data_IF_149431632729
#
_entry.id   IF_149431632729
#
_cell.length_a   1.000
_cell.length_b   1.000
_cell.length_c   1.000
_cell.angle_alpha   90.00
_cell.angle_beta   90.00
_cell.angle_gamma   90.00
#
_symmetry.space_group_name_H-M   'P 1'
#
loop_
_entity.id
_entity.type
_entity.pdbx_description
1 polymer ?
#
# COMPACT_ATOMS: atom_id res chain seq x y z
N UNK A 1 12.87 -5.21 -11.25
CA UNK A 1 11.98 -5.63 -13.08
C UNK A 1 13.20 -5.43 -14.11
N UNK A 2 12.73 -6.00 -14.95
CA UNK A 2 13.47 -5.33 -16.31
C UNK A 2 12.82 -4.42 -16.65
N UNK A 3 13.65 -3.15 -17.28
CA UNK A 3 12.53 -1.86 -17.62
C UNK A 3 12.51 -2.40 -18.92
N UNK A 4 10.97 -1.53 -19.07
CA UNK A 4 10.14 -1.55 -19.80
C UNK A 4 10.05 -0.40 -20.40
N UNK A 5 10.59 -0.41 -21.56
CA UNK A 5 11.00 0.84 -23.04
C UNK A 5 9.29 1.66 -23.09
N UNK A 6 10.22 3.08 -23.57
CA UNK A 6 8.70 3.70 -23.92
C UNK A 6 7.93 3.07 -25.06
N UNK A 7 8.33 2.35 -25.86
CA UNK A 7 7.92 1.76 -27.53
C UNK A 7 7.22 0.88 -26.49
N UNK A 8 7.69 -0.51 -25.63
CA UNK A 8 6.39 -1.10 -25.20
C UNK A 8 5.84 -0.83 -24.16
N UNK A 9 5.83 0.58 -23.43
CA UNK A 9 4.63 1.27 -22.23
C UNK A 9 3.32 1.58 -22.96
N UNK A 10 4.20 2.33 -24.59
CA UNK A 10 3.04 2.84 -25.68
C UNK A 10 1.70 1.59 -26.71
N UNK A 11 2.46 0.89 -26.38
CA UNK A 11 2.02 -0.58 -26.90
C UNK A 11 0.75 -0.82 -25.39
N UNK A 12 1.44 -0.94 -24.43
CA UNK A 12 -0.07 -1.56 -23.88
C UNK A 12 -1.55 -0.72 -23.54
N UNK A 13 -2.22 -1.28 -23.39
CA UNK A 13 -4.40 -0.57 -23.52
C UNK A 13 -4.00 -0.42 -22.13
N UNK A 14 -5.23 0.72 -22.03
CA UNK A 14 -5.02 1.37 -20.54
C UNK A 14 -5.48 0.27 -19.36
N UNK A 15 -5.97 -0.60 -19.56
CA UNK A 15 -6.08 -1.69 -18.60
C UNK A 15 -4.80 -2.41 -18.24
N UNK A 16 -4.38 -2.75 -19.43
CA UNK A 16 -2.49 -3.32 -18.99
C UNK A 16 -1.70 -2.22 -18.58
N UNK A 17 -1.48 -1.25 -18.44
CA UNK A 17 -1.12 0.12 -17.60
C UNK A 17 -1.34 0.28 -16.41
N UNK A 18 -2.60 0.16 -16.21
CA UNK A 18 -3.23 0.19 -15.04
C UNK A 18 -3.02 -1.04 -14.38
N UNK A 19 -2.74 -2.19 -14.53
CA UNK A 19 -2.26 -3.55 -14.37
C UNK A 19 -0.92 -3.32 -14.31
N UNK A 20 -0.24 -3.19 -14.78
CA UNK A 20 1.35 -3.01 -14.46
C UNK A 20 1.30 -1.66 -13.46
N UNK A 21 0.97 -0.95 -13.57
CA UNK A 21 1.16 0.66 -12.63
C UNK A 21 0.77 -0.03 -11.03
N UNK A 22 -0.44 -0.20 -10.87
CA UNK A 22 -0.94 -1.25 -9.64
C UNK A 22 0.27 -2.10 -9.24
N UNK A 23 0.85 -3.77 -10.29
CA UNK A 23 1.64 -3.99 -10.05
C UNK A 23 3.37 -3.46 -9.10
N UNK A 24 3.72 -2.74 -9.86
CA UNK A 24 4.88 -2.12 -9.34
C UNK A 24 4.89 -1.36 -7.98
N UNK A 25 3.55 -0.52 -8.09
CA UNK A 25 3.10 -0.13 -6.51
C UNK A 25 3.00 -1.16 -5.46
N UNK A 26 2.43 -2.14 -5.75
CA UNK A 26 2.22 -3.21 -5.01
C UNK A 26 3.85 -4.11 -4.66
N UNK A 27 4.61 -3.66 -5.46
CA UNK A 27 6.19 -4.64 -5.32
C UNK A 27 7.02 -3.64 -4.20
N UNK A 28 6.64 -2.04 -4.51
CA UNK A 28 6.70 -1.09 -3.36
C UNK A 28 6.26 -1.07 -2.12
N UNK A 29 5.44 -1.44 -1.93
CA UNK A 29 4.49 -1.73 -1.19
C UNK A 29 5.38 -2.76 0.00
N UNK A 30 5.14 -4.19 -0.64
CA UNK A 30 6.03 -5.27 -0.20
C UNK A 30 7.00 -5.11 0.37
N UNK A 31 8.11 -3.98 -0.66
CA UNK A 31 9.57 -4.04 0.01
C UNK A 31 9.62 -3.21 1.11
N UNK A 32 8.43 -1.97 1.44
CA UNK A 32 8.57 -1.26 2.76
C UNK A 32 7.97 -1.84 3.25
N UNK A 33 6.94 -3.18 3.68
CA UNK A 33 6.85 -4.00 4.60
C UNK A 33 7.73 -4.89 4.96
N UNK A 34 8.50 -6.03 4.03
CA UNK A 34 9.63 -6.35 4.27
C UNK A 34 10.87 -5.35 4.62
N UNK A 35 10.83 -4.58 4.30
CA UNK A 35 11.69 -3.75 5.21
C UNK A 35 11.61 -3.55 6.58
N UNK A 36 10.31 -3.49 6.95
CA UNK A 36 10.11 -3.11 8.47
C UNK A 36 10.46 -4.75 9.46
N UNK A 37 9.82 -5.97 8.59
CA UNK A 37 10.23 -6.76 8.98
C UNK A 37 12.02 -6.91 9.63
N UNK A 38 12.50 -6.62 8.75
CA UNK A 38 13.88 -6.23 8.74
C UNK A 38 14.18 -6.05 9.89
N UNK A 39 13.47 -4.47 10.22
CA UNK A 39 13.90 -3.20 11.17
C UNK A 39 13.56 -4.50 12.98
N UNK A 40 12.39 -4.96 12.76
CA UNK A 40 12.03 -5.75 13.80
C UNK A 40 13.25 -7.09 14.35
N UNK A 41 13.63 -7.13 13.07
CA UNK A 41 15.02 -8.54 13.15
C UNK A 41 16.51 -8.03 13.33
N UNK A 42 16.38 -6.28 13.27
CA UNK A 42 17.43 -5.82 13.46
C UNK A 42 18.36 -5.70 12.43
N UNK A 43 18.04 -6.14 11.29
CA UNK A 43 18.67 -6.45 10.26
C UNK A 43 18.75 -4.78 9.48
N UNK A 44 19.59 -3.90 9.98
CA UNK A 44 19.36 -2.91 9.45
C UNK A 44 20.07 -2.37 8.17
N UNK A 45 21.19 -3.81 7.43
CA UNK A 45 21.62 -3.56 6.23
C UNK A 45 20.06 -3.27 5.20
N UNK A 46 19.63 -4.56 5.32
CA UNK A 46 18.16 -5.03 4.48
C UNK A 46 17.09 -4.21 4.72
N UNK A 47 16.81 -3.96 6.09
CA UNK A 47 15.98 -2.44 6.10
C UNK A 47 16.56 -1.07 5.26
N UNK A 48 17.43 -0.84 5.12
CA UNK A 48 18.03 0.23 4.72
C UNK A 48 18.04 0.13 3.54
N UNK A 49 18.50 -1.21 2.53
CA UNK A 49 18.35 -1.65 1.16
C UNK A 49 16.81 -1.58 0.48
N UNK A 50 15.77 -2.41 1.18
CA UNK A 50 14.44 -2.47 0.76
C UNK A 50 13.64 -0.70 0.91
N UNK A 51 14.13 0.01 1.91
CA UNK A 51 13.63 1.41 2.49
C UNK A 51 14.08 2.50 1.17
N UNK A 52 15.37 2.28 0.74
CA UNK A 52 15.83 2.72 -0.76
C UNK A 52 15.26 2.51 -1.49
N UNK A 53 15.33 1.55 -1.99
CA UNK A 53 14.53 0.97 -3.33
C UNK A 53 12.90 1.41 -3.17
N UNK A 54 12.10 1.76 -2.42
CA UNK A 54 10.84 2.34 -2.47
C UNK A 54 11.62 3.74 -3.13
N UNK A 55 12.41 4.69 -2.23
CA UNK A 55 12.25 5.97 -2.52
C UNK A 55 12.95 6.31 -3.93
N UNK A 56 13.88 5.64 -4.32
CA UNK A 56 14.43 5.66 -5.67
C UNK A 56 13.80 5.14 -6.74
N UNK A 57 12.45 4.49 -6.82
CA UNK A 57 12.07 3.96 -7.67
C UNK A 57 10.82 5.06 -8.60
N UNK A 58 11.41 4.92 -9.59
CA UNK A 58 10.82 5.93 -10.71
C UNK A 58 9.81 5.03 -11.85
N UNK A 59 9.70 4.10 -11.89
CA UNK A 59 9.27 3.50 -12.84
C UNK A 59 7.40 3.94 -13.26
N UNK A 60 6.93 4.17 -12.19
CA UNK A 60 5.54 5.04 -12.05
C UNK A 60 5.43 6.48 -12.94
N UNK A 61 6.27 7.35 -13.09
CA UNK A 61 6.53 8.27 -13.68
C UNK A 61 6.18 8.05 -15.59
N UNK A 62 6.86 7.22 -15.85
CA UNK A 62 6.80 6.66 -16.95
C UNK A 62 5.63 5.99 -17.75
N UNK A 63 5.03 5.25 -17.10
CA UNK A 63 3.67 4.62 -16.78
C UNK A 63 2.73 5.27 -16.67
N UNK A 64 2.52 6.76 -16.06
CA UNK A 64 1.44 7.79 -15.27
C UNK A 64 1.73 8.27 -16.79
N UNK A 65 2.72 8.64 -17.44
CA UNK A 65 2.45 9.57 -18.61
C UNK A 65 2.18 8.80 -19.87
N UNK A 66 2.18 7.51 -19.94
CA UNK A 66 1.81 6.62 -21.66
C UNK A 66 0.35 6.86 -20.79
N UNK A 67 -0.15 6.26 -19.82
CA UNK A 67 -1.92 6.08 -19.47
C UNK A 67 -2.45 7.73 -19.91
N UNK A 68 -1.65 8.76 -19.14
CA UNK A 68 -2.88 9.60 -19.34
C UNK A 68 -1.83 10.16 -20.69
N UNK A 69 -1.59 10.30 -22.08
CA UNK A 69 -1.41 10.00 -23.45
C UNK A 69 -2.51 9.36 -24.00
N UNK A 70 -3.18 7.91 -23.46
CA UNK A 70 -3.91 7.21 -23.88
C UNK A 70 -5.09 7.71 -23.91
N UNK A 71 -5.67 7.93 -22.36
CA UNK A 71 -7.01 7.51 -21.44
C UNK A 71 -7.69 9.01 -22.46
N UNK A 72 -7.35 9.86 -22.58
CA UNK A 72 -8.64 10.86 -23.81
C UNK A 72 -8.75 10.41 -25.09
N UNK A 73 -8.32 9.68 -25.52
CA UNK A 73 -8.17 8.91 -27.04
C UNK A 73 -9.22 7.48 -27.15
N UNK A 74 -9.60 7.05 -25.51
CA UNK A 74 -9.96 5.83 -25.48
C UNK A 74 -11.70 5.61 -25.83
N UNK A 75 -12.28 4.86 -26.04
CA UNK A 75 -13.65 4.88 -25.93
C UNK A 75 -13.86 3.40 -24.49
N UNK A 76 -14.28 4.06 -23.22
CA UNK A 76 -13.65 2.70 -22.14
C UNK A 76 -15.22 2.64 -21.12
N UNK A 77 -15.21 1.40 -20.54
CA UNK A 77 -16.20 0.85 -20.23
C UNK A 77 -16.52 1.77 -18.78
N UNK A 78 -15.64 1.97 -18.07
CA UNK A 78 -15.99 3.09 -17.29
C UNK A 78 -15.48 4.80 -17.79
N UNK A 79 -16.55 5.68 -16.83
CA UNK A 79 -15.97 6.75 -16.84
C UNK A 79 -14.54 7.86 -16.92
N UNK A 80 -14.14 8.25 -18.37
CA UNK A 80 -13.01 9.09 -18.32
C UNK A 80 -12.27 9.32 -16.56
N UNK A 81 -13.47 9.82 -16.06
CA UNK A 81 -13.15 10.44 -14.62
C UNK A 81 -12.64 9.28 -13.88
N UNK A 82 -13.53 8.52 -13.70
CA UNK A 82 -13.65 7.32 -12.75
C UNK A 82 -11.96 6.49 -12.65
N UNK A 83 -11.79 6.17 -14.46
CA UNK A 83 -10.23 6.20 -14.83
C UNK A 83 -9.17 6.32 -14.13
N UNK A 84 -9.37 7.99 -14.26
CA UNK A 84 -8.53 9.00 -13.65
C UNK A 84 -8.36 8.97 -12.25
N UNK A 85 -9.54 8.76 -11.69
CA UNK A 85 -9.59 8.72 -10.17
C UNK A 85 -8.91 7.60 -9.21
N UNK A 86 -9.81 6.28 -10.15
CA UNK A 86 -8.63 4.74 -9.74
C UNK A 86 -7.06 4.95 -9.88
N UNK A 87 -6.39 5.73 -10.90
CA UNK A 87 -5.31 5.71 -11.35
C UNK A 87 -4.56 6.65 -9.88
N UNK A 88 -5.52 7.98 -9.37
CA UNK A 88 -4.74 9.02 -8.82
C UNK A 88 -4.45 8.34 -7.68
N UNK A 89 -5.73 7.30 -7.14
CA UNK A 89 -5.49 6.52 -5.70
C UNK A 89 -4.53 5.38 -5.62
N UNK A 90 -4.09 4.79 -6.80
CA UNK A 90 -3.26 3.76 -6.85
C UNK A 90 -1.50 5.07 -6.22
N UNK A 91 -1.09 5.86 -7.36
CA UNK A 91 -0.43 7.23 -6.99
C UNK A 91 -0.40 8.01 -5.60
N UNK A 92 -1.44 7.79 -5.12
CA UNK A 92 -1.96 8.17 -3.59
C UNK A 92 -0.75 7.31 -2.34
N UNK A 93 -1.13 5.84 -2.94
CA UNK A 93 -0.76 4.71 -2.06
C UNK A 93 0.99 5.04 -1.94
N UNK A 94 1.45 5.18 -3.52
CA UNK A 94 2.68 5.39 -3.52
C UNK A 94 3.66 6.28 -2.93
N UNK A 95 2.82 7.39 -3.01
CA UNK A 95 3.33 8.86 -2.15
C UNK A 95 3.38 8.47 -0.35
N UNK A 96 2.48 7.50 -0.15
CA UNK A 96 2.56 7.13 1.67
C UNK A 96 3.39 6.23 2.03
N UNK A 97 3.73 4.98 0.67
CA UNK A 97 4.33 4.29 1.14
C UNK A 97 6.02 5.29 0.98
N UNK A 98 6.54 5.80 0.30
CA UNK A 98 7.73 6.50 -0.26
C UNK A 98 7.79 7.88 1.13
N UNK A 99 6.86 8.65 1.65
CA UNK A 99 6.61 9.67 2.74
C UNK A 99 6.70 8.58 4.19
N UNK A 100 6.35 7.13 4.17
CA UNK A 100 6.82 6.43 5.43
C UNK A 100 7.92 5.62 5.29
N UNK A 101 8.70 5.35 3.89
CA UNK A 101 10.06 5.17 3.92
C UNK A 101 10.69 5.63 4.24
N UNK A 102 11.15 7.40 3.84
CA UNK A 102 11.85 8.18 4.20
C UNK A 102 11.90 8.96 6.00
N UNK A 103 10.91 8.54 6.17
CA UNK A 103 10.21 8.50 8.00
C UNK A 103 11.01 7.61 8.58
N UNK A 104 11.19 6.67 8.49
CA UNK A 104 11.54 5.40 9.02
C UNK A 104 13.04 5.89 8.61
N UNK A 105 13.35 5.96 7.57
CA UNK A 105 15.23 6.18 7.21
C UNK A 105 15.81 7.16 8.69
N UNK A 106 14.91 8.25 8.92
CA UNK A 106 15.60 9.55 9.72
C UNK A 106 15.75 8.16 11.37
N UNK A 107 14.97 7.10 11.61
CA UNK A 107 15.62 6.64 13.27
C UNK A 107 15.64 5.17 12.91
N UNK A 108 16.72 4.75 14.24
CA UNK A 108 16.38 3.67 14.51
C UNK A 108 15.91 3.53 15.73
N UNK A 109 15.04 2.43 15.39
CA UNK A 109 14.08 1.72 16.59
C UNK A 109 14.67 0.91 17.48
N UNK A 110 14.83 0.68 18.45
CA UNK A 110 15.02 -0.99 19.66
C UNK A 110 13.73 -1.23 19.84
N UNK A 111 13.27 -2.30 19.51
CA UNK A 111 11.90 -2.84 20.29
C UNK A 111 12.15 -3.06 21.78
N UNK A 112 11.10 -2.80 21.95
CA UNK A 112 10.96 -3.36 23.84
C UNK A 112 10.94 -4.82 24.24
N UNK A 113 10.29 -5.45 23.79
CA UNK A 113 10.58 -6.86 23.74
C UNK A 113 10.06 -7.45 23.24
N UNK A 114 10.10 -9.21 23.02
CA UNK A 114 9.87 -9.84 21.63
C UNK A 114 7.96 -9.89 21.60
N UNK A 115 7.67 -9.81 22.57
CA UNK A 115 5.78 -9.65 22.38
C UNK A 115 5.60 -8.46 21.46
N UNK A 116 6.07 -7.60 21.96
CA UNK A 116 5.97 -6.12 20.74
C UNK A 116 6.62 -6.58 19.85
N UNK A 117 7.56 -7.04 19.21
CA UNK A 117 7.48 -7.55 17.93
C UNK A 117 6.80 -8.77 17.22
N UNK A 118 6.66 -9.39 17.62
CA UNK A 118 5.62 -10.38 17.78
C UNK A 118 3.86 -9.95 16.91
N UNK A 119 3.58 -9.14 17.95
CA UNK A 119 2.82 -7.94 17.37
C UNK A 119 2.88 -7.05 16.15
N UNK A 120 3.82 -6.89 16.06
CA UNK A 120 4.26 -5.74 15.21
C UNK A 120 4.37 -7.00 13.92
N UNK A 121 4.66 -7.78 13.92
CA UNK A 121 4.99 -8.92 12.24
C UNK A 121 3.16 -9.55 12.09
N UNK A 122 2.76 -9.25 12.76
CA UNK A 122 1.43 -9.56 12.84
C UNK A 122 0.81 -8.56 12.28
N UNK A 123 0.48 -7.59 12.32
CA UNK A 123 -0.22 -6.50 11.57
C UNK A 123 0.99 -6.16 10.54
N UNK A 124 2.05 -6.91 10.03
CA UNK A 124 2.67 -6.50 8.88
C UNK A 124 2.33 -7.94 7.86
N UNK A 125 1.70 -9.06 8.51
CA UNK A 125 1.36 -10.16 7.57
C UNK A 125 -0.18 -9.48 7.35
N UNK A 126 -1.02 -8.72 7.88
CA UNK A 126 -2.12 -8.76 7.73
C UNK A 126 -1.67 -7.32 6.33
N UNK A 127 -1.01 -6.51 6.56
CA UNK A 127 -1.19 -5.37 5.93
C UNK A 127 -0.43 -5.83 4.42
N UNK A 128 0.78 -6.80 4.09
CA UNK A 128 0.88 -7.65 3.02
C UNK A 128 -0.11 -8.21 2.21
N UNK A 129 -1.17 -8.46 3.02
CA UNK A 129 -2.80 -9.68 2.68
C UNK A 129 -3.35 -8.34 1.91
N UNK A 130 -3.76 -7.19 2.97
CA UNK A 130 -5.03 -6.23 1.94
C UNK A 130 -3.94 -5.43 1.22
N UNK A 131 -2.39 -5.58 1.12
CA UNK A 131 -1.88 -5.00 -0.01
C UNK A 131 -1.91 -5.36 -1.43
N UNK A 132 -2.04 -7.05 -1.11
CA UNK A 132 -2.44 -7.96 -2.45
C UNK A 132 -3.27 -7.86 -2.71
N UNK A 133 -4.61 -8.06 -1.94
CA UNK A 133 -5.77 -8.24 -2.42
C UNK A 133 -6.33 -7.28 -2.97
N UNK A 134 -5.65 -5.56 -2.61
CA UNK A 134 -6.00 -4.43 -3.18
C UNK A 134 -6.18 -4.48 -4.62
N UNK A 135 -4.83 -5.02 -5.06
CA UNK A 135 -4.18 -4.94 -6.40
C UNK A 135 -4.86 -6.22 -6.98
N UNK A 136 -5.13 -6.98 -6.35
CA UNK A 136 -6.27 -8.23 -7.04
C UNK A 136 -7.61 -7.54 -7.51
N UNK A 137 -8.65 -6.67 -6.37
CA UNK A 137 -9.50 -6.30 -6.34
C UNK A 137 -9.22 -4.75 -7.57
N UNK A 138 -8.66 -4.52 -8.11
CA UNK A 138 -7.91 -3.29 -9.32
C UNK A 138 -7.60 -4.37 -10.28
N UNK A 139 -7.18 -5.08 -10.62
CA UNK A 139 -6.97 -6.30 -11.66
C UNK A 139 -8.93 -6.32 -12.02
N UNK A 140 -9.43 -7.10 -11.46
CA UNK A 140 -10.88 -7.39 -11.37
C UNK A 140 -11.55 -6.53 -11.77
N UNK A 141 -12.22 -5.12 -11.27
CA UNK A 141 -12.76 -4.12 -11.66
C UNK A 141 -12.91 -4.18 -13.13
N UNK A 142 -11.93 -4.24 -13.72
CA UNK A 142 -12.06 -4.45 -15.50
C UNK A 142 -12.59 -5.76 -15.91
N UNK A 143 -13.35 -6.78 -14.89
CA UNK A 143 -13.41 -8.14 -15.39
C UNK A 143 -14.16 -8.83 -14.72
N UNK A 144 -14.47 -8.23 -13.64
CA UNK A 144 -15.49 -9.68 -12.43
C UNK A 144 -15.80 -7.84 -11.76
N UNK A 145 -16.72 -7.37 -11.69
CA UNK A 145 -16.95 -6.72 -10.41
C UNK A 145 -17.43 -7.03 -9.18
N UNK A 146 -18.22 -8.55 -9.34
CA UNK A 146 -18.57 -9.04 -8.35
C UNK A 146 -17.54 -9.98 -7.19
N UNK A 147 -16.60 -10.24 -7.96
CA UNK A 147 -15.15 -10.31 -7.07
C UNK A 147 -14.05 -9.44 -6.74
N UNK A 148 -14.27 -8.20 -7.58
CA UNK A 148 -13.75 -7.17 -6.94
C UNK A 148 -14.43 -6.75 -5.60
N UNK A 149 -15.51 -6.58 -5.70
CA UNK A 149 -16.35 -6.15 -4.31
C UNK A 149 -15.88 -7.35 -3.30
N UNK A 150 -16.16 -8.15 -3.63
CA UNK A 150 -16.34 -9.42 -2.39
C UNK A 150 -14.04 -9.78 -2.01
N UNK A 151 -13.46 -9.14 -2.90
CA UNK A 151 -12.25 -8.97 -1.96
C UNK A 151 -12.47 -7.71 -1.34
N UNK A 152 -12.73 -6.50 -1.58
CA UNK A 152 -13.00 -5.46 -1.02
C UNK A 152 -13.28 -5.38 0.36
N UNK A 153 -14.46 -6.56 0.81
CA UNK A 153 -15.41 -6.78 1.47
C UNK A 153 -14.28 -6.97 2.68
N UNK A 154 -13.46 -8.06 2.09
CA UNK A 154 -12.51 -9.03 2.83
C UNK A 154 -11.49 -8.45 3.59
N UNK A 155 -10.85 -6.87 2.42
CA UNK A 155 -9.70 -6.08 2.95
C UNK A 155 -10.31 -5.47 4.23
N UNK A 156 -11.50 -4.91 3.91
CA UNK A 156 -12.56 -4.07 5.12
C UNK A 156 -12.38 -4.39 6.64
N UNK A 157 -12.67 -6.37 6.23
CA UNK A 157 -12.29 -7.58 7.37
C UNK A 157 -11.81 -7.34 8.47
N UNK A 158 -10.40 -7.76 7.28
CA UNK A 158 -8.95 -7.78 7.46
C UNK A 158 -8.66 -6.51 8.04
N UNK A 159 -8.46 -5.27 7.75
CA UNK A 159 -8.50 -3.74 8.45
C UNK A 159 -8.90 -3.60 9.93
N UNK A 160 -10.40 -4.08 10.13
CA UNK A 160 -10.92 -4.14 11.32
C UNK A 160 -10.59 -5.55 12.71
N UNK A 161 -9.64 -6.49 11.84
CA UNK A 161 -8.53 -7.12 12.57
C UNK A 161 -7.32 -6.44 13.38
N UNK A 162 -6.71 -5.81 11.84
CA UNK A 162 -5.81 -5.25 11.99
C UNK A 162 -5.92 -3.41 13.40
N UNK A 163 -6.96 -3.19 13.59
CA UNK A 163 -6.97 -2.09 14.54
C UNK A 163 -7.17 -2.27 15.78
N UNK A 164 -7.92 -4.04 16.33
CA UNK A 164 -7.53 -4.63 17.46
C UNK A 164 -6.32 -4.64 18.00
N UNK A 165 -5.56 -5.14 16.95
CA UNK A 165 -4.15 -5.39 16.92
C UNK A 165 -3.29 -4.32 16.95
N UNK A 166 -3.90 -3.20 16.38
CA UNK A 166 -2.70 -1.69 16.96
C UNK A 166 -3.33 -1.18 18.41
N UNK A 167 -4.41 -1.27 18.52
CA UNK A 167 -4.81 -0.88 19.82
C UNK A 167 -4.06 -1.94 20.78
N UNK A 168 -4.34 -2.75 21.21
CA UNK A 168 -3.29 -3.58 21.70
C UNK A 168 -1.95 -3.31 22.06
N UNK A 169 -1.00 -2.91 20.78
CA UNK A 169 0.20 -2.66 20.74
C UNK A 169 0.79 -1.63 20.99
N UNK A 170 -1.00 -0.36 20.64
CA UNK A 170 -0.46 1.30 21.15
C UNK A 170 -0.63 1.19 23.12
N UNK A 171 -1.39 0.24 23.31
CA UNK A 171 -1.98 0.27 24.95
C UNK A 171 -0.76 -0.30 25.82
N UNK A 172 0.14 -1.69 24.76
CA UNK A 172 1.24 -1.71 25.53
C UNK A 172 2.29 -0.93 25.32
N UNK A 173 2.35 -0.12 24.36
CA UNK A 173 3.40 0.71 24.27
C UNK A 173 3.58 1.92 25.15
N UNK A 174 2.15 2.44 25.79
CA UNK A 174 1.98 3.78 26.84
C UNK A 174 2.29 2.92 28.10
N UNK A 175 1.83 1.98 28.53
CA UNK A 175 2.35 1.50 30.24
C UNK A 175 3.60 0.41 29.96
N UNK A 176 4.65 0.85 29.01
CA UNK A 176 6.08 0.25 29.59
C UNK A 176 6.52 1.42 30.81
N UNK A 177 7.35 1.45 31.32
CA UNK A 177 8.50 2.13 32.49
C UNK A 177 9.74 3.05 31.31
N UNK A 178 8.73 3.88 30.31
CA UNK A 178 9.65 4.14 29.55
C UNK A 178 9.66 5.68 29.94
N UNK A 179 10.93 6.15 30.06
CA UNK A 179 10.76 7.65 30.75
C UNK A 179 10.32 8.44 29.80
N UNK A 180 9.40 9.66 30.15
CA UNK A 180 8.76 10.44 29.16
C UNK A 180 8.82 10.92 28.24
N UNK A 181 10.40 11.05 28.11
CA UNK A 181 11.29 11.43 27.18
C UNK A 181 11.90 10.88 25.91
N UNK A 182 11.63 9.49 26.17
CA UNK A 182 12.63 8.64 25.29
C UNK A 182 12.06 9.12 24.01
N UNK A 183 13.10 9.14 22.94
CA UNK A 183 13.51 9.35 21.75
C UNK A 183 12.49 7.55 21.31
N UNK A 184 12.94 6.59 21.39
CA UNK A 184 12.38 5.14 21.40
C UNK A 184 10.51 5.14 21.46
N UNK A 185 10.33 5.83 22.48
CA UNK A 185 8.61 5.90 22.66
C UNK A 185 8.50 6.49 21.06
N UNK A 186 8.79 7.63 21.00
CA UNK A 186 8.05 8.27 20.02
C UNK A 186 8.37 7.63 18.57
N UNK A 187 9.70 7.12 18.24
CA UNK A 187 9.63 6.28 17.14
C UNK A 187 8.55 4.93 17.26
N UNK A 188 8.89 4.36 17.98
CA UNK A 188 8.08 3.16 17.55
C UNK A 188 6.00 3.53 17.72
N UNK A 189 5.95 4.85 18.16
CA UNK A 189 4.58 5.48 18.00
C UNK A 189 4.32 5.92 16.69
N UNK A 190 5.43 6.68 15.82
CA UNK A 190 5.82 6.71 14.90
C UNK A 190 5.41 5.85 13.43
N UNK A 191 6.22 4.57 14.07
CA UNK A 191 6.32 3.52 13.02
C UNK A 191 4.64 2.91 12.99
N UNK A 192 4.41 2.90 14.46
CA UNK A 192 2.67 2.12 14.15
C UNK A 192 1.70 3.06 13.25
N UNK A 193 1.94 4.50 13.44
CA UNK A 193 1.17 5.29 12.85
C UNK A 193 0.99 5.54 11.87
N UNK A 194 2.63 5.04 10.58
CA UNK A 194 3.24 4.77 9.63
C UNK A 194 2.44 3.75 8.75
N UNK A 195 2.88 2.94 9.23
CA UNK A 195 1.86 1.23 8.93
C UNK A 195 0.19 1.13 9.09
N UNK A 196 -0.23 1.96 9.96
CA UNK A 196 -1.94 1.88 10.15
C UNK A 196 -2.39 3.10 9.17
N UNK A 197 -1.49 3.85 8.92
CA UNK A 197 -1.61 5.29 7.19
C UNK A 197 -1.73 4.13 6.42
N UNK A 198 -0.96 3.61 6.01
CA UNK A 198 -0.98 2.71 5.07
C UNK A 198 -1.80 1.61 4.94
N UNK A 199 -2.56 1.48 5.61
CA UNK A 199 -3.29 0.62 5.99
C UNK A 199 -5.30 1.09 5.37
N UNK A 200 -4.91 2.12 6.44
CA UNK A 200 -6.30 2.93 6.15
C UNK A 200 -6.73 3.53 4.78
N UNK A 201 -5.36 3.78 4.01
CA UNK A 201 -5.82 4.27 2.66
C UNK A 201 -5.43 3.28 2.03
N UNK A 202 -5.33 2.50 2.04
CA UNK A 202 -5.94 0.50 1.61
C UNK A 202 -7.20 0.34 1.25
N UNK A 203 -7.95 0.80 2.59
CA UNK A 203 -9.25 0.45 3.29
C UNK A 203 -10.04 1.60 2.74
N UNK A 204 -9.54 2.96 2.33
CA UNK A 204 -10.69 3.89 1.43
C UNK A 204 -10.36 3.72 0.07
N UNK A 205 -9.22 3.24 -0.79
CA UNK A 205 -9.16 2.63 -1.64
C UNK A 205 -9.93 1.30 -2.30
N UNK A 206 -9.91 0.64 -1.21
CA UNK A 206 -10.91 -1.07 -1.07
C UNK A 206 -12.64 -0.26 -1.23
N UNK A 207 -13.02 0.80 -0.56
CA UNK A 207 -14.28 1.15 -0.53
C UNK A 207 -14.65 1.99 -1.82
N UNK A 208 -13.46 2.52 -2.62
CA UNK A 208 -13.75 3.62 -3.81
C UNK A 208 -13.66 2.37 -5.21
N UNK A 209 -13.05 1.26 -4.77
CA UNK A 209 -13.18 -0.06 -5.52
C UNK A 209 -14.95 -0.77 -5.26
N UNK A 210 -15.36 -1.18 -4.50
CA UNK A 210 -16.59 -1.58 -4.29
C UNK A 210 -17.75 -0.33 -4.44
N UNK A 211 -17.22 1.26 -4.51
CA UNK A 211 -18.23 2.31 -5.04
C UNK A 211 -18.27 1.97 -6.83
N UNK A 212 -17.05 1.28 -7.19
CA UNK A 212 -17.45 1.77 -8.87
C UNK A 212 -17.60 0.34 -9.26
N UNK A 213 -17.39 -0.70 -8.44
CA UNK A 213 -18.04 -1.77 -8.34
C UNK A 213 -19.79 -2.40 -9.07
N UNK A 214 -20.23 -1.60 -7.43
CA UNK A 214 -21.72 -1.22 -7.20
C UNK A 214 -22.00 -0.39 -8.13
N UNK A 215 -21.45 0.56 -8.50
CA UNK A 215 -21.97 1.63 -9.31
C UNK A 215 -22.46 0.78 -11.15
N UNK A 216 -21.58 0.31 -11.47
CA UNK A 216 -21.60 -0.17 -12.82
C UNK A 216 -22.36 -1.81 -12.91
N UNK A 217 -22.59 -2.66 -11.61
CA UNK A 217 -23.35 -3.27 -11.87
C UNK A 217 -24.60 -3.31 -11.99
N UNK A 218 -25.07 -1.84 -11.37
CA UNK A 218 -26.23 -1.74 -11.17
C UNK A 218 -27.20 -1.07 -12.71
N UNK A 219 -25.97 -0.80 -13.62
CA UNK A 219 -26.48 -0.38 -15.13
C UNK A 219 -25.78 -1.54 -15.95
N UNK A 220 -25.89 -2.61 -15.49
CA UNK A 220 -25.96 -3.96 -16.79
C UNK A 220 -26.80 -4.55 -16.27
#
# INVERSE_FOLDING_TARGET
MKEISEKELKKLSIDELTHLFVDNINEQNLKLIEGIEFLVEEDFDNFTQNLNYVIETNTEVRIKKAFESKIFKSKLMFSKADRLKLFNKINDIKNIGEFSANKMLLYRVVFPDEEFKLQILNILKSLKLISSQLTDAIKFIGSDLIKAHDICENIKNERRKMRIEEWQLLNRLYNYDMDYLSRTFLYLKELIEGVMMLADHIKSFSEYIQFLATKYLIFD
#
